data_IF_554861109177
#
_entry.id   IF_554861109177
#
_cell.length_a   1.000
_cell.length_b   1.000
_cell.length_c   1.000
_cell.angle_alpha   90.00
_cell.angle_beta   90.00
_cell.angle_gamma   90.00
#
_symmetry.space_group_name_H-M   'P 1'
#
loop_
_entity.id
_entity.type
_entity.pdbx_description
1 polymer ?
#
# COMPACT_ATOMS: atom_id res chain seq x y z
N UNK A 1 10.99 -13.08 -11.04
CA UNK A 1 10.68 -11.81 -12.13
C UNK A 1 9.52 -11.19 -11.08
N UNK A 2 9.62 -9.74 -10.76
CA UNK A 2 8.59 -9.18 -10.18
C UNK A 2 7.43 -8.50 -10.99
N UNK A 3 6.25 -8.77 -10.83
CA UNK A 3 5.29 -8.12 -11.43
C UNK A 3 5.19 -6.65 -10.95
N UNK A 4 4.46 -5.63 -11.74
CA UNK A 4 4.16 -4.36 -11.21
C UNK A 4 2.47 -3.87 -12.37
N UNK A 5 1.89 -3.42 -11.23
CA UNK A 5 0.80 -2.72 -11.86
C UNK A 5 1.20 -1.25 -11.91
N UNK A 6 0.28 -0.53 -12.48
CA UNK A 6 -0.18 1.06 -12.29
C UNK A 6 -1.17 1.02 -10.87
N UNK A 7 -1.22 1.80 -9.96
CA UNK A 7 -2.43 2.26 -8.80
C UNK A 7 -2.85 3.64 -9.43
N UNK A 8 -3.91 3.49 -9.90
CA UNK A 8 -4.96 4.70 -10.43
C UNK A 8 -6.20 5.27 -9.54
N UNK A 9 -6.39 6.04 -9.96
CA UNK A 9 -7.85 6.58 -9.15
C UNK A 9 -8.74 6.12 -9.93
N UNK A 10 -9.62 5.47 -9.29
CA UNK A 10 -10.85 4.75 -10.74
C UNK A 10 -11.27 6.47 -11.62
N UNK A 11 -12.23 6.94 -10.60
CA UNK A 11 -12.73 8.26 -10.79
C UNK A 11 -11.92 8.88 -11.74
N UNK A 12 -11.19 9.74 -11.65
CA UNK A 12 -10.42 10.77 -12.13
C UNK A 12 -8.96 10.41 -13.14
N UNK A 13 -9.35 9.16 -13.51
CA UNK A 13 -8.32 8.11 -14.09
C UNK A 13 -6.77 8.58 -14.00
N UNK A 14 -6.70 9.16 -12.54
CA UNK A 14 -5.16 10.01 -12.41
C UNK A 14 -4.64 8.92 -11.80
N UNK A 15 -2.99 8.99 -12.23
CA UNK A 15 -2.25 7.85 -11.86
C UNK A 15 -1.92 8.53 -10.78
N UNK A 16 -1.75 7.39 -9.36
CA UNK A 16 -1.43 7.21 -7.67
C UNK A 16 0.03 7.21 -7.73
N UNK A 17 0.45 5.81 -8.24
CA UNK A 17 1.76 5.31 -8.13
C UNK A 17 1.80 4.79 -9.51
N UNK A 18 2.68 5.57 -10.63
CA UNK A 18 3.18 4.36 -11.78
C UNK A 18 3.49 2.98 -11.91
N UNK A 19 4.24 2.63 -11.18
CA UNK A 19 4.85 1.37 -11.14
C UNK A 19 5.18 0.91 -9.67
N UNK A 20 3.74 0.20 -9.16
CA UNK A 20 3.52 -0.83 -7.83
C UNK A 20 4.47 -2.07 -8.16
N UNK A 21 4.88 -2.43 -7.34
CA UNK A 21 5.30 -3.54 -7.31
C UNK A 21 4.63 -4.26 -6.56
N UNK A 22 4.03 -5.52 -7.37
CA UNK A 22 2.28 -6.56 -6.87
C UNK A 22 3.46 -7.86 -5.62
N UNK A 23 2.75 -7.43 -4.84
CA UNK A 23 3.62 -8.48 -3.58
C UNK A 23 2.27 -9.77 -3.09
N UNK A 24 2.33 -10.79 -3.92
CA UNK A 24 0.75 -11.53 -3.40
C UNK A 24 1.96 -12.75 -2.50
N UNK A 25 2.85 -12.82 -2.47
CA UNK A 25 3.59 -14.55 -2.13
C UNK A 25 4.24 -13.96 -0.60
N UNK A 26 3.86 -14.88 0.22
CA UNK A 26 4.58 -14.78 1.42
C UNK A 26 5.65 -14.03 1.73
N UNK A 27 6.92 -14.61 0.66
CA UNK A 27 8.09 -14.02 1.06
C UNK A 27 8.08 -12.29 0.48
N UNK A 28 7.68 -11.92 -0.60
CA UNK A 28 7.27 -10.89 -1.18
C UNK A 28 6.42 -9.67 -0.22
N UNK A 29 5.32 -10.37 0.76
CA UNK A 29 4.85 -9.34 1.32
C UNK A 29 5.55 -9.34 2.97
N UNK A 30 6.13 -10.38 3.08
CA UNK A 30 7.62 -10.41 4.61
C UNK A 30 8.30 -9.16 4.16
N UNK A 31 9.08 -9.18 2.82
CA UNK A 31 9.80 -7.76 2.16
C UNK A 31 9.85 -7.01 2.21
N UNK A 32 8.26 -6.46 1.59
CA UNK A 32 8.02 -4.87 1.69
C UNK A 32 8.94 -4.41 1.28
N UNK A 33 9.20 -3.10 1.62
CA UNK A 33 10.39 -2.08 1.61
C UNK A 33 11.85 -2.50 2.85
N UNK A 34 11.76 -3.14 3.57
CA UNK A 34 12.64 -3.45 4.69
C UNK A 34 13.88 -3.44 3.84
N UNK A 35 14.62 -2.98 4.46
CA UNK A 35 16.52 -2.65 4.21
C UNK A 35 16.48 -1.91 2.70
N UNK A 36 15.73 -1.47 2.31
CA UNK A 36 15.60 -0.39 1.29
C UNK A 36 16.27 0.91 1.49
N UNK A 37 17.29 1.42 0.91
CA UNK A 37 17.87 2.80 1.61
C UNK A 37 16.89 4.38 1.88
N UNK A 38 16.71 3.92 0.42
CA UNK A 38 15.39 5.20 -0.15
C UNK A 38 14.20 5.15 -0.86
N UNK A 39 13.41 5.47 -0.73
CA UNK A 39 12.27 6.02 -1.88
C UNK A 39 12.03 6.97 -2.66
N UNK A 40 12.16 6.20 -3.93
CA UNK A 40 11.51 7.10 -5.00
C UNK A 40 10.00 7.63 -5.09
N UNK A 41 9.95 8.89 -5.26
CA UNK A 41 8.80 9.35 -5.41
C UNK A 41 7.75 8.65 -6.15
N UNK A 42 8.11 7.72 -7.20
CA UNK A 42 6.97 7.07 -8.46
C UNK A 42 7.27 5.41 -8.05
N UNK A 43 7.81 5.21 -6.46
CA UNK A 43 7.74 3.78 -6.47
C UNK A 43 6.91 3.75 -5.31
N UNK A 44 6.26 1.99 -5.30
CA UNK A 44 5.34 1.79 -4.42
C UNK A 44 5.20 0.37 -4.77
N UNK A 45 4.38 -0.48 -3.93
CA UNK A 45 3.96 -2.01 -3.85
C UNK A 45 3.00 -1.73 -3.19
N UNK A 46 2.27 -2.87 -3.50
CA UNK A 46 0.68 -3.41 -3.13
C UNK A 46 0.95 -5.04 -2.47
N UNK A 47 0.73 -5.36 -1.34
CA UNK A 47 0.52 -6.11 -0.83
C UNK A 47 -0.68 -6.68 -1.19
N UNK A 48 -0.48 -8.07 -1.62
CA UNK A 48 -2.13 -8.34 -1.72
C UNK A 48 -2.28 -9.78 -0.76
N UNK A 49 -3.65 -9.74 0.10
CA UNK A 49 -4.12 -10.82 0.99
C UNK A 49 -5.10 -11.45 0.06
N UNK A 50 -5.30 -12.92 0.53
CA UNK A 50 -5.92 -13.80 -0.34
C UNK A 50 -7.62 -13.65 -0.11
N UNK A 51 -8.15 -12.88 0.90
CA UNK A 51 -9.20 -12.67 1.30
C UNK A 51 -9.03 -11.06 2.23
N UNK A 52 -9.93 -10.42 2.31
CA UNK A 52 -10.39 -8.97 3.21
C UNK A 52 -10.04 -9.20 4.84
N UNK A 53 -9.11 -9.06 5.28
CA UNK A 53 -9.17 -9.15 6.96
C UNK A 53 -8.09 -7.68 7.36
N UNK A 54 -8.16 -7.55 8.65
CA UNK A 54 -7.77 -6.78 9.47
C UNK A 54 -6.62 -6.90 10.36
N UNK A 55 -6.27 -8.29 10.25
CA UNK A 55 -5.34 -8.99 11.13
C UNK A 55 -4.15 -9.11 10.05
N UNK A 56 -4.38 -9.56 8.94
CA UNK A 56 -3.75 -9.95 7.14
C UNK A 56 -2.90 -8.75 6.82
N UNK A 57 -4.21 -7.90 6.67
CA UNK A 57 -3.67 -6.56 6.43
C UNK A 57 -3.15 -5.57 6.66
N UNK A 58 -2.43 -6.09 8.64
CA UNK A 58 -1.57 -4.88 9.42
C UNK A 58 -0.19 -5.10 8.80
N UNK A 59 0.54 -3.96 9.07
CA UNK A 59 1.55 -3.84 8.61
C UNK A 59 2.87 -3.62 9.44
N UNK A 60 3.78 -3.57 9.85
CA UNK A 60 4.87 -3.25 10.34
C UNK A 60 6.46 -2.34 10.19
N UNK A 61 6.85 -1.67 10.51
CA UNK A 61 7.59 -1.03 9.63
C UNK A 61 9.22 -1.15 10.19
N UNK A 62 9.17 -2.56 10.93
CA UNK A 62 10.72 -2.54 11.30
C UNK A 62 11.37 -2.90 10.03
N UNK A 63 12.75 -1.97 10.29
CA UNK A 63 14.00 -2.12 8.76
C UNK A 63 13.42 -1.68 7.97
N UNK A 64 12.13 -0.47 8.12
CA UNK A 64 11.82 0.36 6.85
C UNK A 64 12.69 1.84 7.49
N UNK A 65 13.08 2.52 6.44
CA UNK A 65 13.72 3.25 6.70
C UNK A 65 13.66 4.68 6.39
N UNK A 66 12.80 4.50 6.14
CA UNK A 66 11.46 5.81 5.62
C UNK A 66 10.54 5.70 5.74
N UNK A 67 9.52 7.27 5.75
CA UNK A 67 8.03 7.19 6.21
C UNK A 67 7.21 6.71 5.29
N UNK A 68 6.00 6.06 5.10
CA UNK A 68 5.44 5.32 3.95
C UNK A 68 3.94 6.20 4.28
N UNK A 69 3.27 6.42 2.87
CA UNK A 69 1.57 7.09 2.71
C UNK A 69 1.33 4.81 2.68
N UNK A 70 -0.04 5.00 3.66
CA UNK A 70 -0.29 3.89 3.71
C UNK A 70 -2.07 3.95 2.69
N UNK A 71 -2.34 2.79 2.36
CA UNK A 71 -3.98 2.93 1.80
C UNK A 71 -4.50 1.55 1.89
N UNK A 72 -4.85 1.32 3.13
CA UNK A 72 -6.27 0.16 3.02
C UNK A 72 -7.14 0.00 2.09
N UNK A 73 -7.13 -1.10 1.14
CA UNK A 73 -8.21 -1.22 0.04
C UNK A 73 -9.25 -2.36 0.12
N UNK A 74 -10.23 -2.60 0.02
CA UNK A 74 -10.84 -3.55 0.29
C UNK A 74 -11.58 -4.72 -1.24
N UNK A 75 -12.13 -5.29 -1.45
CA UNK A 75 -12.46 -6.32 -2.52
C UNK A 75 -13.25 -5.32 -3.10
N UNK A 76 -13.75 -4.48 -3.63
CA UNK A 76 -14.70 -3.39 -4.12
C UNK A 76 -13.27 -2.68 -4.84
N UNK A 77 -12.04 -2.15 -4.14
CA UNK A 77 -11.59 -1.17 -4.43
C UNK A 77 -11.66 0.35 -4.04
N UNK A 78 -12.02 0.14 -2.63
CA UNK A 78 -12.54 1.18 -2.01
C UNK A 78 -11.61 1.27 -0.72
N UNK A 79 -10.86 2.61 -0.67
CA UNK A 79 -10.15 3.10 0.35
C UNK A 79 -11.07 3.08 1.53
N UNK A 80 -10.60 2.18 2.75
CA UNK A 80 -11.10 2.35 3.98
C UNK A 80 -10.22 2.62 4.54
N UNK A 81 -8.85 2.49 4.90
CA UNK A 81 -8.87 3.45 5.83
C UNK A 81 -7.00 3.77 5.11
N UNK A 82 -6.55 5.29 5.66
CA UNK A 82 -5.10 5.61 5.15
C UNK A 82 -4.26 6.15 6.39
N UNK A 83 -3.06 5.83 6.39
CA UNK A 83 -2.17 6.74 7.78
C UNK A 83 -0.28 6.81 6.90
N UNK A 84 -0.22 7.64 7.51
CA UNK A 84 1.29 7.95 7.44
C UNK A 84 1.79 6.87 8.20
N UNK A 85 2.36 6.16 8.36
CA UNK A 85 3.70 5.21 8.43
C UNK A 85 4.77 5.56 8.91
N UNK A 86 4.99 5.57 10.12
CA UNK A 86 6.48 6.31 10.41
C UNK A 86 7.57 5.08 10.50
N UNK A 87 8.74 5.61 10.06
CA UNK A 87 9.68 4.02 9.78
C UNK A 87 9.77 3.86 11.68
N UNK A 88 10.03 2.01 11.63
CA UNK A 88 10.95 1.71 12.48
C UNK A 88 9.59 1.62 13.89
N UNK A 89 8.16 1.89 13.31
CA UNK A 89 6.96 1.55 14.11
C UNK A 89 6.30 0.03 14.36
N UNK A 90 6.13 -0.47 15.11
CA UNK A 90 5.67 -1.85 14.95
C UNK A 90 4.73 -2.50 14.31
N UNK A 91 3.66 -1.39 14.22
CA UNK A 91 1.92 -1.78 14.14
C UNK A 91 1.22 -0.52 13.43
N UNK A 92 0.50 -1.41 12.35
CA UNK A 92 -0.46 -0.69 12.23
C UNK A 92 -1.56 -1.21 11.05
N UNK A 93 -2.93 -0.99 12.09
CA UNK A 93 -3.81 -2.09 11.42
C UNK A 93 -4.89 -1.18 11.10
N UNK A 94 -5.79 -1.53 9.97
CA UNK A 94 -6.90 -0.91 9.30
C UNK A 94 -7.79 -0.64 9.95
N UNK A 95 -8.99 0.36 10.07
CA UNK A 95 -10.19 0.29 10.89
C UNK A 95 -11.28 -0.90 10.27
N UNK A 96 -11.36 -0.99 8.86
CA UNK A 96 -12.03 -2.14 8.30
C UNK A 96 -10.71 -3.22 7.73
N UNK A 97 -11.98 -4.69 7.45
CA UNK A 97 -11.42 -5.11 7.00
C UNK A 97 -10.55 -4.81 5.14
N UNK A 98 -9.37 -4.90 5.13
CA UNK A 98 -8.67 -5.07 3.66
C UNK A 98 -7.97 -6.06 2.99
N UNK A 99 -7.82 -5.85 1.59
CA UNK A 99 -7.29 -6.99 0.63
C UNK A 99 -5.98 -6.69 0.48
N UNK A 100 -5.68 -5.51 0.20
CA UNK A 100 -4.63 -4.55 -0.24
C UNK A 100 -4.07 -3.54 0.64
N UNK A 101 -2.94 -3.33 0.52
CA UNK A 101 -2.13 -2.75 1.11
C UNK A 101 -1.07 -1.69 0.38
N UNK A 102 -1.73 -0.80 0.06
CA UNK A 102 -0.68 0.15 -1.15
C UNK A 102 -0.10 0.89 -0.51
N UNK A 103 1.86 0.62 -0.37
CA UNK A 103 3.01 1.10 0.24
C UNK A 103 2.96 2.34 -0.69
N UNK A 104 3.44 3.55 -0.38
CA UNK A 104 4.29 4.66 -1.62
C UNK A 104 4.77 5.90 -0.97
N UNK A 105 5.04 6.71 -1.35
CA UNK A 105 5.52 8.19 -1.03
C UNK A 105 4.86 8.52 -0.23
N UNK A 106 4.90 9.46 0.53
CA UNK A 106 3.60 9.66 1.78
C UNK A 106 2.81 10.77 0.65
N UNK A 107 3.58 11.37 -0.01
CA UNK A 107 2.06 12.25 -1.13
C UNK A 107 0.98 11.86 -1.73
N UNK A 108 1.25 10.22 -1.62
CA UNK A 108 -0.36 9.70 -1.81
C UNK A 108 -1.15 9.90 -1.00
N UNK A 109 -0.86 10.34 0.56
CA UNK A 109 -2.10 10.50 1.00
C UNK A 109 -2.98 12.08 1.06
N UNK A 110 -2.09 12.78 0.42
CA UNK A 110 -2.94 13.94 -0.30
C UNK A 110 -3.89 14.37 -1.68
N UNK A 111 -3.49 12.64 -2.10
CA UNK A 111 -4.17 12.30 -3.86
C UNK A 111 -5.35 11.68 -3.54
N UNK A 112 -5.35 10.87 -2.26
CA UNK A 112 -6.55 10.25 -2.27
C UNK A 112 -7.29 9.88 -0.70
N UNK A 113 -8.53 10.11 -0.25
CA UNK A 113 -9.25 10.01 0.47
C UNK A 113 -9.88 9.04 0.87
N UNK A 114 -9.93 8.70 1.89
CA UNK A 114 -10.92 7.20 2.54
C UNK A 114 -12.50 7.56 1.88
N UNK A 115 -12.68 6.17 0.99
CA UNK A 115 -13.72 6.10 0.47
C UNK A 115 -14.06 6.28 -1.12
N UNK A 116 -12.46 7.08 -2.02
CA UNK A 116 -12.35 6.42 -2.57
C UNK A 116 -11.91 5.15 -3.45
N UNK A 117 -12.17 4.90 -4.69
CA UNK A 117 -12.32 4.07 -5.34
C UNK A 117 -10.45 3.75 -6.13
N UNK A 118 -10.18 2.82 -5.90
CA UNK A 118 -9.02 2.40 -7.13
C UNK A 118 -8.78 1.26 -7.57
N UNK A 119 -7.95 1.14 -8.80
CA UNK A 119 -7.70 0.73 -9.56
C UNK A 119 -6.37 -0.26 -10.06
N UNK A 120 -6.17 -1.38 -10.20
CA UNK A 120 -4.76 -1.79 -10.46
C UNK A 120 -4.79 -2.30 -12.02
N UNK A 121 -4.10 -2.29 -12.81
CA UNK A 121 -3.71 -1.46 -13.52
C UNK A 121 -2.29 -2.21 -14.32
#
# INVERSE_FOLDING_TARGET
MAAYRRVVHAETGRELVPRARWCDSFGSKLRGFMLQRALAPDEGLVLVQPAESRVNSAIHMLFVFFDLGVLWVDDAGQVVDQVLARRWRLHYAPRSPARYVVEAHPDILSRVQVGDRIEFR
#
